data_IF_553206471418
#
_entry.id   IF_553206471418
#
_cell.length_a   1.000
_cell.length_b   1.000
_cell.length_c   1.000
_cell.angle_alpha   90.00
_cell.angle_beta   90.00
_cell.angle_gamma   90.00
#
_symmetry.space_group_name_H-M   'P 1'
#
loop_
_entity.id
_entity.type
_entity.pdbx_description
1 polymer ?
#
# COMPACT_ATOMS: atom_id res chain seq x y z
N UNK A 1 18.44 12.25 20.99
CA UNK A 1 17.17 12.36 20.96
C UNK A 1 17.21 10.89 19.82
N UNK A 2 16.67 9.95 21.51
CA UNK A 2 16.44 8.42 20.51
C UNK A 2 15.30 8.39 19.50
N UNK A 3 15.45 7.03 18.87
CA UNK A 3 14.28 6.34 18.26
C UNK A 3 13.07 6.25 19.00
N UNK A 4 11.73 6.40 18.63
CA UNK A 4 10.61 6.24 18.67
C UNK A 4 9.84 5.21 18.20
N UNK A 5 9.46 4.04 18.70
CA UNK A 5 8.57 2.83 17.49
C UNK A 5 7.36 4.06 16.75
N UNK A 6 7.37 3.60 15.65
CA UNK A 6 6.32 4.21 14.63
C UNK A 6 5.26 4.21 15.41
N UNK A 7 4.85 3.39 15.85
CA UNK A 7 3.26 3.35 16.26
C UNK A 7 3.03 3.89 17.65
N UNK A 8 3.73 4.22 18.14
CA UNK A 8 3.74 5.08 19.33
C UNK A 8 3.56 6.49 18.78
N UNK A 9 4.67 7.10 17.87
CA UNK A 9 4.96 8.12 17.15
C UNK A 9 3.53 8.96 16.55
N UNK A 10 2.78 7.67 16.15
CA UNK A 10 1.57 8.46 15.13
C UNK A 10 0.20 7.74 15.80
N UNK A 11 0.28 7.27 16.79
CA UNK A 11 -0.77 6.41 17.92
C UNK A 11 -1.42 5.40 16.47
N UNK A 12 -0.66 4.61 15.72
CA UNK A 12 -1.79 3.88 14.76
C UNK A 12 -0.58 2.68 14.70
N UNK A 13 -1.10 2.01 14.23
CA UNK A 13 -0.74 0.70 14.40
C UNK A 13 -0.34 0.45 12.61
N UNK A 14 0.62 -0.63 12.24
CA UNK A 14 1.46 -0.23 10.97
C UNK A 14 1.60 -1.41 10.78
N UNK A 15 1.65 -1.88 9.37
CA UNK A 15 2.44 -2.94 8.66
C UNK A 15 3.16 -2.95 7.73
N UNK A 16 4.23 -3.75 7.48
CA UNK A 16 5.27 -3.60 6.95
C UNK A 16 5.62 -4.79 5.41
N UNK A 17 6.01 -4.32 4.49
CA UNK A 17 6.45 -5.15 3.49
C UNK A 17 7.61 -4.94 3.38
N UNK A 18 8.36 -6.03 3.00
CA UNK A 18 10.07 -6.12 2.73
C UNK A 18 10.25 -6.98 1.42
N UNK A 19 10.79 -6.69 0.68
CA UNK A 19 11.01 -7.37 -1.09
C UNK A 19 12.59 -7.17 -1.07
N UNK A 20 13.19 -8.04 -2.05
CA UNK A 20 14.62 -7.99 -2.28
C UNK A 20 14.09 -7.13 -3.88
N UNK A 21 13.47 -7.56 -4.56
CA UNK A 21 12.79 -6.79 -5.83
C UNK A 21 12.23 -5.25 -5.94
N UNK A 22 11.97 -4.80 -6.52
CA UNK A 22 10.77 -3.68 -6.34
C UNK A 22 9.66 -4.09 -6.93
N UNK A 23 8.43 -3.59 -6.16
CA UNK A 23 7.30 -3.95 -6.17
C UNK A 23 6.04 -2.65 -6.31
N UNK A 24 4.94 -2.73 -7.34
CA UNK A 24 4.19 -1.95 -6.71
C UNK A 24 3.10 -2.13 -6.25
N UNK A 25 2.48 -1.09 -5.54
CA UNK A 25 1.69 -0.84 -4.58
C UNK A 25 0.22 -0.46 -5.00
N UNK A 26 -0.83 -0.85 -4.48
CA UNK A 26 -2.32 -0.23 -4.52
C UNK A 26 -2.74 0.03 -3.53
N UNK A 27 -2.84 0.68 -2.87
CA UNK A 27 -3.47 0.91 -1.17
C UNK A 27 -4.48 2.07 -1.57
N UNK A 28 -5.62 1.97 -0.97
CA UNK A 28 -6.55 2.58 -0.82
C UNK A 28 -6.43 3.44 0.73
N UNK A 29 -5.96 4.48 1.13
CA UNK A 29 -5.77 5.25 2.16
C UNK A 29 -6.67 5.83 2.73
N UNK A 30 -6.31 6.05 3.93
CA UNK A 30 -7.46 7.08 4.14
C UNK A 30 -6.70 8.42 4.98
N UNK A 31 -5.45 7.96 5.18
CA UNK A 31 -4.60 9.51 5.29
C UNK A 31 -3.10 9.13 5.05
N UNK A 32 -2.38 10.41 5.29
CA UNK A 32 -0.87 10.51 4.64
C UNK A 32 0.18 9.23 5.44
N UNK A 33 -0.45 8.19 6.14
CA UNK A 33 0.58 7.14 6.93
C UNK A 33 0.78 6.21 6.23
N UNK A 34 2.24 6.67 5.03
CA UNK A 34 2.75 5.88 3.91
C UNK A 34 4.01 6.06 3.72
N UNK A 35 4.94 5.18 3.52
CA UNK A 35 5.79 5.05 3.52
C UNK A 35 6.95 4.01 2.45
N UNK A 36 7.02 4.09 1.35
CA UNK A 36 8.18 3.40 0.70
C UNK A 36 9.31 4.25 0.43
N UNK A 37 10.41 2.94 0.56
CA UNK A 37 12.05 3.35 1.04
C UNK A 37 12.93 2.48 0.39
N UNK A 38 13.99 2.86 -0.22
CA UNK A 38 14.62 1.95 -1.17
C UNK A 38 16.16 1.54 0.06
N UNK A 39 16.48 1.12 0.26
CA UNK A 39 17.90 0.70 1.40
C UNK A 39 18.03 -0.30 0.65
N UNK A 40 19.86 0.25 0.17
CA UNK A 40 21.19 -1.29 0.31
C UNK A 40 20.32 -1.86 -0.69
N UNK A 41 19.47 -1.70 -1.80
CA UNK A 41 18.85 -2.33 -2.98
C UNK A 41 18.10 -3.17 -2.83
N UNK A 42 16.95 -3.11 -1.05
CA UNK A 42 15.89 -3.67 -0.69
C UNK A 42 14.80 -2.77 -0.82
N UNK A 43 13.49 -3.17 -0.68
CA UNK A 43 12.43 -2.23 -0.71
C UNK A 43 11.93 -2.65 -0.04
N UNK A 44 11.26 -1.38 1.41
CA UNK A 44 10.67 -1.50 1.78
C UNK A 44 9.35 -0.76 1.70
N UNK A 45 8.20 -1.00 2.56
CA UNK A 45 6.91 -0.48 2.59
C UNK A 45 6.38 -0.48 4.13
N UNK A 46 6.55 0.88 4.10
CA UNK A 46 5.03 0.67 5.90
C UNK A 46 4.50 1.62 5.37
N UNK A 47 3.23 1.12 6.09
CA UNK A 47 1.83 1.79 6.15
C UNK A 47 0.63 1.91 7.36
N UNK A 48 0.10 2.69 7.60
CA UNK A 48 -1.08 2.76 8.66
C UNK A 48 -1.74 1.13 8.63
N UNK A 49 -2.18 0.84 9.33
CA UNK A 49 -3.08 -0.55 9.08
C UNK A 49 -4.49 0.15 9.09
N UNK A 50 -5.19 0.38 8.50
CA UNK A 50 -6.82 0.23 8.13
C UNK A 50 -7.93 -0.72 8.83
N UNK A 51 -7.68 -0.73 9.78
CA UNK A 51 -8.34 -1.43 11.08
C UNK A 51 -10.47 -1.49 10.70
N UNK A 52 -10.83 -2.38 10.26
CA UNK A 52 -12.33 -2.59 10.31
C UNK A 52 -12.54 -1.70 9.21
N UNK A 53 -11.82 -1.12 8.58
CA UNK A 53 -12.60 -1.54 6.74
C UNK A 53 -12.44 -1.87 5.78
N UNK A 54 -13.04 -2.80 5.53
CA UNK A 54 -13.32 -4.26 4.40
C UNK A 54 -13.51 -3.07 3.13
N UNK A 55 -12.83 -3.80 2.08
CA UNK A 55 -12.84 -2.63 0.58
C UNK A 55 -14.24 -2.55 0.36
N UNK A 56 -15.51 -3.54 0.66
CA UNK A 56 -16.80 -3.19 0.01
C UNK A 56 -17.70 -2.15 1.12
N UNK A 57 -17.11 -1.35 1.95
CA UNK A 57 -17.79 -0.37 3.03
C UNK A 57 -16.98 1.03 2.46
N UNK A 58 -15.82 1.44 1.97
CA UNK A 58 -15.29 2.21 0.87
C UNK A 58 -16.52 2.75 -0.43
N UNK A 59 -15.96 3.88 -0.39
CA UNK A 59 -16.76 4.82 -1.92
C UNK A 59 -16.60 3.95 -2.69
N UNK A 60 -17.19 4.10 -3.98
CA UNK A 60 -16.64 3.56 -5.17
C UNK A 60 -15.76 4.95 -6.06
N UNK A 61 -14.67 4.10 -6.50
CA UNK A 61 -13.88 5.17 -7.24
C UNK A 61 -13.99 5.79 -8.26
N UNK A 62 -14.54 6.95 -8.97
CA UNK A 62 -14.85 6.84 -10.07
C UNK A 62 -15.56 6.10 -10.61
N UNK A 63 -16.64 5.57 -10.05
CA UNK A 63 -17.89 4.98 -10.62
C UNK A 63 -16.93 3.35 -11.10
N UNK A 64 -16.05 2.86 -10.48
CA UNK A 64 -15.05 2.04 -11.34
C UNK A 64 -15.61 0.89 -9.97
N UNK A 65 -16.41 -0.49 -10.46
CA UNK A 65 -16.08 -1.51 -9.00
C UNK A 65 -14.96 -1.19 -8.71
N UNK A 66 -14.90 -1.30 -6.93
CA UNK A 66 -14.08 -1.77 -6.07
C UNK A 66 -12.85 -3.05 -6.73
N UNK A 67 -11.84 -2.99 -7.15
CA UNK A 67 -11.01 -4.23 -7.27
C UNK A 67 -10.85 -4.50 -6.38
N UNK A 68 -11.90 -6.41 -6.14
CA UNK A 68 -11.57 -7.25 -5.33
C UNK A 68 -10.24 -7.78 -6.17
N UNK A 69 -9.41 -8.64 -5.39
CA UNK A 69 -8.40 -9.42 -4.96
C UNK A 69 -8.12 -9.22 -6.85
N UNK A 70 -6.83 -8.38 -7.25
CA UNK A 70 -6.65 -8.77 -8.58
C UNK A 70 -6.27 -9.54 -9.08
N UNK A 71 -7.38 -10.33 -10.26
CA UNK A 71 -6.89 -11.50 -10.87
C UNK A 71 -5.92 -11.48 -11.52
N UNK A 72 -5.67 -12.38 -11.52
CA UNK A 72 -3.90 -13.12 -12.71
C UNK A 72 -4.37 -12.02 -14.18
N UNK A 73 -5.77 -12.28 -14.44
CA UNK A 73 -6.04 -12.01 -15.76
C UNK A 73 -6.07 -9.71 -15.52
N UNK A 74 -6.55 -9.52 -14.84
CA UNK A 74 -6.51 -8.01 -14.85
C UNK A 74 -5.31 -7.30 -14.09
N UNK A 75 -4.03 -8.15 -13.65
CA UNK A 75 -3.03 -7.82 -13.48
C UNK A 75 -2.26 -7.65 -14.75
N UNK A 76 -2.54 -8.58 -15.80
CA UNK A 76 -1.53 -8.54 -17.18
C UNK A 76 -2.07 -7.96 -17.73
N UNK A 77 -3.41 -6.88 -17.66
CA UNK A 77 -3.67 -6.31 -18.63
C UNK A 77 -3.31 -4.54 -18.11
N UNK A 78 -3.22 -4.31 -16.72
CA UNK A 78 -2.87 -3.69 -16.06
C UNK A 78 -1.01 -2.99 -16.89
N UNK A 79 -0.34 -4.14 -17.09
CA UNK A 79 0.71 -3.73 -16.97
C UNK A 79 0.97 -3.74 -18.60
N UNK A 80 0.19 -3.60 -19.06
CA UNK A 80 0.52 -3.13 -20.59
C UNK A 80 0.11 -1.24 -20.49
N UNK A 81 -0.96 -0.90 -19.08
CA UNK A 81 -0.45 0.48 -19.26
C UNK A 81 0.40 0.65 -18.22
N UNK A 82 0.61 0.27 -17.32
CA UNK A 82 1.76 0.67 -16.22
C UNK A 82 3.03 1.24 -16.88
N UNK A 83 3.03 2.98 -16.59
CA UNK A 83 4.12 3.36 -16.84
C UNK A 83 4.75 3.17 -15.94
N UNK A 84 5.97 2.23 -16.08
CA UNK A 84 7.40 2.38 -15.21
C UNK A 84 7.95 3.54 -15.76
N UNK A 85 7.72 4.40 -14.67
CA UNK A 85 8.66 5.74 -14.53
C UNK A 85 10.41 5.28 -14.39
#
# INVERSE_FOLDING_TARGET
MGEVRTEQKFNRTFETVVAYDDFAQKVHFSSDLICKVELGGRYMLAYATARGVQEPQLPPIYGKPQAGPVTEGAHAISRKYAIVI
#
